data_IF_047218149132
#
_entry.id   IF_047218149132
#
_cell.length_a   1.000
_cell.length_b   1.000
_cell.length_c   1.000
_cell.angle_alpha   90.00
_cell.angle_beta   90.00
_cell.angle_gamma   90.00
#
_symmetry.space_group_name_H-M   'P 1'
#
loop_
_entity.id
_entity.type
_entity.pdbx_description
1 polymer ?
#
# COMPACT_ATOMS: atom_id res chain seq x y z
N UNK A 1 -4.04 14.31 -7.49
CA UNK A 1 -4.07 15.54 -5.98
C UNK A 1 -4.82 14.67 -4.92
N UNK A 2 -6.31 14.67 -5.60
CA UNK A 2 -6.46 13.72 -3.99
C UNK A 2 -6.32 12.51 -3.72
N UNK A 3 -5.42 11.78 -4.23
CA UNK A 3 -4.72 10.30 -3.72
C UNK A 3 -4.19 10.31 -3.10
N UNK A 4 -2.71 11.56 -3.08
CA UNK A 4 -1.81 11.82 -2.24
C UNK A 4 -2.51 12.37 -0.58
N UNK A 5 -3.35 13.35 -0.53
CA UNK A 5 -3.85 13.68 0.53
C UNK A 5 -4.88 12.47 1.22
N UNK A 6 -5.63 11.26 0.64
CA UNK A 6 -6.08 10.39 0.98
C UNK A 6 -5.53 9.50 1.62
N UNK A 7 -3.83 9.49 1.18
CA UNK A 7 -2.60 8.33 1.54
C UNK A 7 -2.12 9.12 2.88
N UNK A 8 -1.86 10.68 2.69
CA UNK A 8 -0.65 11.03 3.89
C UNK A 8 -1.79 10.99 5.11
N UNK A 9 -3.42 11.25 5.26
CA UNK A 9 -4.17 10.91 6.86
C UNK A 9 -4.02 9.58 6.48
N UNK A 10 -4.27 8.49 5.62
CA UNK A 10 -4.31 7.29 6.17
C UNK A 10 -3.23 6.64 7.18
N UNK A 11 -1.95 6.66 6.64
CA UNK A 11 -0.68 6.60 6.87
C UNK A 11 -0.55 6.89 8.92
N UNK A 12 -1.55 8.16 9.18
CA UNK A 12 -1.35 8.77 10.07
C UNK A 12 -2.40 8.30 11.27
N UNK A 13 -3.22 7.95 10.65
CA UNK A 13 -4.95 7.75 10.95
C UNK A 13 -5.00 6.17 11.36
N UNK A 14 -3.71 4.90 10.99
CA UNK A 14 -3.52 3.78 11.18
C UNK A 14 -2.95 3.70 12.87
N UNK A 15 -2.43 4.25 13.34
CA UNK A 15 -1.87 4.41 14.64
C UNK A 15 -2.59 5.09 15.60
N UNK A 16 -2.77 5.95 15.59
CA UNK A 16 -3.83 6.57 16.84
C UNK A 16 -4.94 6.47 16.80
N UNK A 17 -5.37 6.30 18.14
CA UNK A 17 -6.64 6.44 18.86
C UNK A 17 -8.07 6.78 18.15
N UNK A 18 -8.31 6.43 17.42
CA UNK A 18 -9.54 7.04 16.38
C UNK A 18 -10.12 5.82 15.34
N UNK A 19 -9.82 4.63 15.51
CA UNK A 19 -10.05 3.77 14.58
C UNK A 19 -11.27 3.47 14.92
N UNK A 20 -11.91 3.44 15.62
CA UNK A 20 -13.66 3.26 16.22
C UNK A 20 -14.13 4.42 15.08
N UNK A 21 -13.87 5.96 15.63
CA UNK A 21 -14.55 7.33 14.76
C UNK A 21 -14.47 7.25 13.38
N UNK A 22 -13.36 7.11 13.00
CA UNK A 22 -13.10 7.01 11.37
C UNK A 22 -13.32 5.94 10.59
N UNK A 23 -13.91 4.60 11.51
CA UNK A 23 -14.55 3.74 10.71
C UNK A 23 -15.89 4.14 10.31
N UNK A 24 -16.86 5.35 10.77
CA UNK A 24 -18.03 5.95 10.18
C UNK A 24 -18.30 6.67 9.42
N UNK A 25 -16.95 7.31 8.71
CA UNK A 25 -16.50 8.21 7.72
C UNK A 25 -16.26 7.53 6.70
N UNK A 26 -16.36 6.38 6.09
CA UNK A 26 -15.99 5.71 4.81
C UNK A 26 -14.96 5.90 4.03
N UNK A 27 -13.98 6.40 4.78
CA UNK A 27 -12.41 6.47 4.77
C UNK A 27 -11.61 5.55 4.62
N UNK A 28 -12.12 4.74 5.66
CA UNK A 28 -11.38 2.82 5.63
C UNK A 28 -12.40 2.22 4.53
N UNK A 29 -13.59 2.73 4.22
CA UNK A 29 -14.26 1.30 3.41
C UNK A 29 -13.52 1.24 2.16
N UNK A 30 -13.10 2.48 1.20
CA UNK A 30 -12.46 2.26 -0.04
C UNK A 30 -11.25 1.58 0.10
N UNK A 31 -10.47 2.14 1.22
CA UNK A 31 -9.05 1.06 1.61
C UNK A 31 -9.17 -0.06 1.93
N UNK A 32 -10.58 -0.60 2.75
CA UNK A 32 -10.74 -2.06 2.86
C UNK A 32 -11.55 -2.74 1.57
N UNK A 33 -12.00 -2.07 1.05
CA UNK A 33 -12.25 -2.85 -0.54
C UNK A 33 -11.03 -2.95 -1.65
N UNK A 34 -10.05 -1.90 -1.62
CA UNK A 34 -9.40 -2.02 -2.15
C UNK A 34 -8.34 -3.15 -1.79
N UNK A 35 -8.11 -3.21 -1.16
CA UNK A 35 -7.36 -4.16 -0.10
C UNK A 35 -7.93 -5.78 -0.39
N UNK A 36 -8.76 -5.77 -0.11
CA UNK A 36 -9.79 -6.76 -0.32
C UNK A 36 -9.61 -7.34 -1.95
N UNK A 37 -9.87 -6.51 -2.80
CA UNK A 37 -9.59 -7.39 -4.17
C UNK A 37 -8.19 -7.47 -4.48
N UNK A 38 -7.20 -6.77 -3.97
CA UNK A 38 -6.15 -7.24 -4.16
C UNK A 38 -5.54 -8.66 -3.57
N UNK A 39 -6.27 -9.18 -2.50
CA UNK A 39 -6.05 -9.97 -1.99
C UNK A 39 -7.62 -11.16 -2.27
N UNK A 40 -8.29 -10.66 -3.15
CA UNK A 40 -9.07 -11.69 -4.19
C UNK A 40 -8.01 -11.75 -5.14
N UNK A 41 -7.26 -10.99 -5.70
CA UNK A 41 -6.52 -11.44 -7.04
C UNK A 41 -5.25 -12.02 -6.60
N UNK A 42 -4.87 -11.98 -5.08
CA UNK A 42 -3.59 -12.96 -4.89
C UNK A 42 -3.99 -14.37 -5.28
N UNK A 43 -5.48 -14.53 -4.33
CA UNK A 43 -5.82 -16.26 -4.36
C UNK A 43 -6.14 -16.73 -5.57
N UNK A 44 -6.78 -15.72 -6.49
CA UNK A 44 -7.36 -16.09 -8.10
C UNK A 44 -5.45 -16.62 -8.52
N UNK A 45 -4.18 -16.21 -8.21
CA UNK A 45 -3.10 -16.42 -9.10
C UNK A 45 -2.17 -17.81 -8.21
N UNK A 46 -2.59 -17.88 -6.67
CA UNK A 46 -1.91 -18.47 -5.70
C UNK A 46 -3.17 -19.25 -5.18
N UNK A 47 -3.83 -20.27 -4.82
CA UNK A 47 -4.96 -20.18 -4.36
C UNK A 47 -4.87 -20.64 -2.71
N UNK A 48 -3.36 -21.21 -2.69
CA UNK A 48 -3.10 -21.78 -1.44
C UNK A 48 -2.05 -20.41 -0.69
N UNK A 49 -1.81 -19.71 -1.23
CA UNK A 49 -1.01 -18.76 -0.33
C UNK A 49 -1.55 -17.99 0.87
N UNK A 50 -1.12 -18.28 2.23
CA UNK A 50 -1.27 -18.52 3.50
C UNK A 50 -1.69 -16.66 4.09
N UNK A 51 -1.62 -16.34 3.15
CA UNK A 51 -1.59 -14.30 3.90
C UNK A 51 -2.23 -13.71 3.04
N UNK A 52 -2.90 -13.66 2.03
CA UNK A 52 -3.16 -13.19 0.80
C UNK A 52 -3.84 -11.48 1.66
N UNK A 53 -4.34 -10.88 2.50
CA UNK A 53 -5.25 -10.07 2.81
C UNK A 53 -3.98 -9.11 3.77
N UNK A 54 -3.03 -10.39 4.12
CA UNK A 54 -2.11 -9.08 5.00
C UNK A 54 -0.88 -8.84 3.49
N UNK A 55 -0.52 -9.51 2.79
CA UNK A 55 0.19 -8.99 1.17
C UNK A 55 -0.80 -7.74 1.00
N UNK A 56 -1.69 -8.04 0.40
CA UNK A 56 -2.48 -6.92 -0.01
C UNK A 56 -2.67 -4.96 0.74
N UNK A 57 -2.79 -5.88 2.16
CA UNK A 57 -2.38 -4.20 2.67
C UNK A 57 -1.13 -3.61 2.84
N UNK A 58 -0.33 -4.57 3.33
CA UNK A 58 1.35 -4.43 3.24
C UNK A 58 1.45 -4.01 1.91
N UNK A 59 1.15 -3.99 0.15
CA UNK A 59 1.26 -3.83 -0.54
C UNK A 59 1.06 -2.07 -0.79
N UNK A 60 -0.29 -1.84 0.04
CA UNK A 60 -0.88 -0.64 -0.21
C UNK A 60 -0.34 0.59 0.80
N UNK A 61 0.18 0.02 1.86
CA UNK A 61 1.29 0.73 2.59
C UNK A 61 2.71 1.32 2.10
N UNK A 62 3.09 -0.26 1.90
CA UNK A 62 4.37 0.21 0.81
C UNK A 62 4.37 1.27 -0.55
N UNK A 63 3.58 1.27 -0.94
CA UNK A 63 3.38 2.32 -2.25
C UNK A 63 3.15 3.93 -1.83
N UNK A 64 3.21 3.76 -0.33
CA UNK A 64 2.71 5.00 0.15
C UNK A 64 4.23 5.61 0.68
N UNK A 65 4.80 4.58 1.37
CA UNK A 65 6.07 4.42 2.51
C UNK A 65 7.36 4.62 1.39
N UNK A 66 7.65 4.03 0.28
CA UNK A 66 8.57 4.50 -1.01
C UNK A 66 8.50 5.62 -1.62
N UNK A 67 6.80 6.33 -1.47
CA UNK A 67 7.33 7.62 -2.22
C UNK A 67 7.95 8.39 -1.18
N UNK A 68 7.48 8.28 0.22
CA UNK A 68 7.85 8.90 1.22
C UNK A 68 9.40 9.27 1.16
N UNK A 69 9.77 7.76 1.57
CA UNK A 69 11.36 7.24 1.51
C UNK A 69 12.03 8.31 0.71
N UNK A 70 11.76 7.94 -1.19
CA UNK A 70 12.18 8.50 -1.76
C UNK A 70 12.86 10.55 -1.70
N UNK A 71 11.72 10.91 -0.88
CA UNK A 71 12.13 12.15 -0.89
C UNK A 71 12.43 12.65 0.35
N UNK A 72 12.31 11.89 1.52
CA UNK A 72 12.98 12.83 3.07
C UNK A 72 13.93 11.34 3.92
N UNK A 73 14.17 10.19 3.43
CA UNK A 73 14.86 8.93 4.05
C UNK A 73 15.09 8.21 2.66
N UNK A 74 16.02 8.72 2.26
CA UNK A 74 16.44 8.21 0.76
C UNK A 74 17.20 6.85 0.73
N UNK A 75 17.64 6.61 2.15
CA UNK A 75 18.93 5.41 2.38
C UNK A 75 17.74 4.32 2.89
N UNK A 76 16.14 3.97 2.81
CA UNK A 76 15.19 3.24 3.57
C UNK A 76 14.89 2.75 2.16
N UNK A 77 14.77 3.00 0.98
CA UNK A 77 14.09 2.59 -0.04
C UNK A 77 15.09 2.64 -1.53
N UNK A 78 15.07 2.01 -2.47
CA UNK A 78 16.02 1.99 -3.50
C UNK A 78 14.88 3.04 -4.86
N UNK A 79 13.96 3.56 -4.37
CA UNK A 79 12.95 4.74 -4.62
C UNK A 79 14.03 6.09 -5.44
N UNK A 80 14.54 6.37 -6.24
CA UNK A 80 14.75 7.42 -6.42
C UNK A 80 13.82 9.02 -6.53
N UNK A 81 14.13 10.03 -5.83
CA UNK A 81 13.42 11.31 -5.59
C UNK A 81 13.13 11.69 -7.05
N UNK A 82 14.05 11.27 -7.90
CA UNK A 82 14.01 12.13 -9.28
C UNK A 82 13.57 10.93 -10.43
N UNK A 83 12.93 11.47 -11.56
CA UNK A 83 12.14 11.12 -12.26
C UNK A 83 11.17 10.52 -12.59
N UNK A 84 10.41 9.23 -13.35
CA UNK A 84 9.20 8.73 -12.28
C UNK A 84 9.18 8.03 -11.49
N UNK A 85 8.91 8.65 -9.87
CA UNK A 85 8.52 7.91 -8.89
C UNK A 85 7.51 6.98 -9.11
N UNK A 86 6.67 7.27 -9.67
CA UNK A 86 5.25 6.39 -9.44
C UNK A 86 5.55 4.85 -10.01
N UNK A 87 6.37 5.11 -11.29
CA UNK A 87 6.67 4.07 -12.22
C UNK A 87 7.62 2.93 -11.22
N UNK A 88 8.71 4.09 -10.79
CA UNK A 88 9.69 3.24 -10.04
C UNK A 88 9.06 2.30 -8.48
N UNK A 89 7.95 3.21 -8.24
CA UNK A 89 7.50 2.62 -6.82
C UNK A 89 6.68 1.02 -7.23
N UNK A 90 5.87 1.40 -8.74
CA UNK A 90 5.26 0.30 -9.10
C UNK A 90 5.93 -0.77 -9.41
N UNK A 91 7.01 -0.73 -10.01
CA UNK A 91 7.99 -1.65 -10.51
C UNK A 91 8.81 -2.10 -9.10
N UNK A 92 8.82 -1.55 -8.22
CA UNK A 92 9.37 -2.02 -6.66
C UNK A 92 8.22 -3.14 -6.24
N UNK A 93 7.42 -2.72 -6.42
CA UNK A 93 5.72 -3.55 -5.73
C UNK A 93 5.09 -4.75 -6.48
N UNK A 94 5.68 -4.49 -7.92
CA UNK A 94 5.50 -5.53 -8.72
C UNK A 94 6.39 -6.87 -8.39
N UNK A 95 7.85 -6.26 -8.10
CA UNK A 95 8.82 -6.92 -8.19
C UNK A 95 8.32 -7.83 -6.81
N UNK A 96 8.11 -7.30 -5.27
CA UNK A 96 7.90 -7.95 -4.52
C UNK A 96 6.78 -9.04 -4.59
N UNK A 97 5.30 -8.27 -5.48
CA UNK A 97 4.44 -8.98 -5.33
C UNK A 97 4.96 -10.53 -6.39
N UNK A 98 5.58 -10.01 -7.15
CA UNK A 98 6.07 -11.48 -8.09
C UNK A 98 7.04 -12.42 -7.35
N UNK A 99 7.65 -11.66 -6.58
CA UNK A 99 8.47 -12.91 -5.96
C UNK A 99 8.28 -13.62 -4.44
N UNK A 100 6.63 -13.06 -4.00
CA UNK A 100 5.76 -13.77 -2.71
C UNK A 100 4.94 -15.04 -3.54
N UNK A 101 4.15 -14.61 -4.81
CA UNK A 101 3.45 -15.50 -5.15
C UNK A 101 3.88 -16.43 -6.06
N UNK A 102 5.13 -16.76 -6.66
CA UNK A 102 5.73 -17.49 -7.42
C UNK A 102 7.32 -17.76 -6.88
#
# INVERSE_FOLDING_TARGET
MLHRIVIAEGSKACHNKEVDEQNKEGFFWSYKSLSQKIAEIILENNPSFPYPRALASNLLEMANDHIYFAQHLPRLTEVSGQGDVLKQVEDLLVCFAWKMLY
#
